data_IF_072449694905
#
_entry.id   IF_072449694905
#
_cell.length_a   1.000
_cell.length_b   1.000
_cell.length_c   1.000
_cell.angle_alpha   90.00
_cell.angle_beta   90.00
_cell.angle_gamma   90.00
#
_symmetry.space_group_name_H-M   'P 1'
#
loop_
_entity.id
_entity.type
_entity.pdbx_description
1 polymer ?
#
# COMPACT_ATOMS: atom_id res chain seq x y z
N UNK A 1 -15.83 -35.13 -6.42
CA UNK A 1 -14.77 -34.16 -6.69
C UNK A 1 -15.58 -32.76 -6.02
N UNK A 2 -14.92 -32.47 -4.75
CA UNK A 2 -15.57 -31.17 -4.23
C UNK A 2 -15.50 -29.88 -4.66
N UNK A 3 -16.72 -29.10 -5.64
CA UNK A 3 -16.25 -27.65 -5.87
C UNK A 3 -15.90 -27.01 -5.19
N UNK A 4 -14.57 -25.71 -5.07
CA UNK A 4 -14.96 -24.86 -4.15
C UNK A 4 -15.43 -23.90 -5.04
N UNK A 5 -15.96 -23.08 -4.35
CA UNK A 5 -16.17 -21.61 -5.05
C UNK A 5 -15.22 -20.53 -5.16
N UNK A 6 -15.43 -19.65 -5.73
CA UNK A 6 -14.51 -18.37 -5.98
C UNK A 6 -15.26 -16.95 -5.46
N UNK A 7 -15.15 -16.65 -4.83
CA UNK A 7 -15.92 -15.18 -4.38
C UNK A 7 -15.77 -13.84 -5.50
N UNK A 8 -16.78 -13.01 -5.83
CA UNK A 8 -16.34 -12.10 -6.48
C UNK A 8 -15.06 -11.24 -6.24
N UNK A 9 -14.53 -10.94 -4.88
CA UNK A 9 -13.42 -10.02 -4.56
C UNK A 9 -12.32 -10.83 -4.95
N UNK A 10 -11.97 -12.32 -4.84
CA UNK A 10 -11.24 -12.87 -5.06
C UNK A 10 -10.78 -13.03 -6.34
N UNK A 11 -12.23 -13.23 -7.07
CA UNK A 11 -12.05 -13.31 -8.75
C UNK A 11 -11.69 -11.60 -9.34
N UNK A 12 -11.74 -10.41 -8.85
CA UNK A 12 -11.10 -9.47 -8.71
C UNK A 12 -9.85 -8.83 -8.78
N UNK A 13 -9.27 -9.77 -8.18
CA UNK A 13 -7.64 -9.72 -7.69
C UNK A 13 -7.05 -10.30 -9.11
N UNK A 14 -7.43 -11.15 -10.14
CA UNK A 14 -7.19 -11.55 -11.64
C UNK A 14 -7.26 -10.53 -12.27
N UNK A 15 -7.68 -9.30 -11.77
CA UNK A 15 -7.67 -8.29 -13.28
C UNK A 15 -6.73 -7.53 -13.47
N UNK A 16 -6.70 -7.12 -14.42
CA UNK A 16 -5.04 -6.44 -15.16
C UNK A 16 -4.33 -5.42 -14.39
N UNK A 17 -5.67 -4.29 -13.44
CA UNK A 17 -5.45 -3.13 -12.81
C UNK A 17 -4.87 -3.56 -11.59
N UNK A 18 -4.53 -5.22 -11.10
CA UNK A 18 -3.95 -5.44 -10.30
C UNK A 18 -2.64 -6.06 -10.12
N UNK A 19 -2.10 -6.18 -8.96
CA UNK A 19 -0.31 -6.40 -8.77
C UNK A 19 -0.67 -6.84 -7.06
N UNK A 20 0.45 -7.78 -7.25
CA UNK A 20 0.88 -8.10 -6.04
C UNK A 20 2.61 -8.38 -5.74
N UNK A 21 2.91 -7.81 -4.96
CA UNK A 21 4.24 -8.25 -4.22
C UNK A 21 4.18 -9.07 -3.18
N UNK A 22 5.06 -9.82 -3.35
CA UNK A 22 4.95 -11.04 -2.36
C UNK A 22 5.96 -10.61 -1.27
N UNK A 23 6.38 -11.15 0.09
CA UNK A 23 7.25 -11.66 0.52
C UNK A 23 8.48 -11.36 0.06
N UNK A 24 9.20 -12.72 -0.79
CA UNK A 24 9.99 -12.71 -1.78
C UNK A 24 10.52 -11.90 -2.38
N UNK A 25 9.36 -11.03 -2.81
CA UNK A 25 9.88 -9.34 -3.44
C UNK A 25 10.67 -8.39 -2.24
N UNK A 26 9.99 -8.36 -1.55
CA UNK A 26 10.60 -7.48 -0.56
C UNK A 26 11.74 -7.96 0.12
N UNK A 27 12.27 -9.06 0.55
CA UNK A 27 13.45 -9.71 0.44
C UNK A 27 14.20 -9.29 -0.29
N UNK A 28 14.10 -9.26 -1.34
CA UNK A 28 14.96 -9.47 -3.09
C UNK A 28 15.52 -8.05 -2.82
N UNK A 29 14.76 -7.07 -2.03
CA UNK A 29 14.80 -5.86 -2.70
C UNK A 29 14.33 -4.79 -1.28
N UNK A 30 15.07 -5.05 -0.39
CA UNK A 30 14.67 -3.94 1.08
C UNK A 30 14.09 -3.09 0.82
N UNK A 31 13.72 -2.64 1.69
CA UNK A 31 12.71 -1.26 1.94
C UNK A 31 13.50 -0.45 3.31
N UNK A 32 13.95 0.57 2.95
CA UNK A 32 14.27 1.62 3.85
C UNK A 32 13.59 1.74 5.08
N UNK A 33 12.26 2.08 5.11
CA UNK A 33 10.97 2.31 6.25
C UNK A 33 9.63 2.34 5.53
N UNK A 34 9.40 2.70 4.36
CA UNK A 34 8.53 2.65 4.18
C UNK A 34 7.67 2.36 2.91
N UNK A 35 6.84 1.09 3.06
CA UNK A 35 6.76 0.68 1.55
C UNK A 35 6.11 1.03 0.55
N UNK A 36 6.03 2.65 0.43
CA UNK A 36 5.78 3.34 -0.87
C UNK A 36 6.88 3.31 -1.58
N UNK A 37 7.99 3.03 -1.44
CA UNK A 37 9.24 2.64 -2.33
C UNK A 37 9.42 2.08 -3.11
N UNK A 38 8.96 0.63 -2.52
CA UNK A 38 8.25 -0.69 -2.82
C UNK A 38 7.64 -0.79 -3.97
N UNK A 39 6.05 0.12 -3.36
CA UNK A 39 4.78 0.11 -4.42
C UNK A 39 4.53 1.04 -5.14
N UNK A 40 5.51 1.93 -5.53
CA UNK A 40 5.70 2.62 -6.71
C UNK A 40 6.03 2.21 -7.73
N UNK A 41 6.68 0.97 -7.68
CA UNK A 41 7.59 0.39 -8.56
C UNK A 41 6.12 -0.83 -9.56
N UNK A 42 5.28 -0.57 -9.07
CA UNK A 42 3.79 -1.43 -9.56
C UNK A 42 3.50 -0.36 -10.82
N UNK A 43 2.78 -1.09 -11.86
CA UNK A 43 2.50 -0.66 -12.89
C UNK A 43 1.20 0.89 -13.02
N UNK A 44 1.35 1.80 -13.00
CA UNK A 44 0.59 2.96 -12.97
C UNK A 44 1.03 3.63 -11.43
N UNK A 45 1.41 3.32 -10.54
CA UNK A 45 1.99 3.92 -9.35
C UNK A 45 3.25 4.87 -8.71
N UNK A 46 3.09 5.90 -8.65
CA UNK A 46 3.35 7.03 -8.48
C UNK A 46 4.14 7.34 -7.25
N UNK A 47 5.02 8.04 -6.74
CA UNK A 47 5.31 9.01 -5.43
C UNK A 47 5.27 10.41 -5.53
N UNK A 48 3.90 11.06 -5.30
CA UNK A 48 3.63 12.43 -5.56
C UNK A 48 3.37 13.11 -3.79
N UNK A 49 3.45 14.07 -3.86
CA UNK A 49 2.88 14.81 -3.38
C UNK A 49 1.39 14.93 -2.84
N UNK A 50 1.18 15.76 -1.71
CA UNK A 50 -0.01 15.20 -1.34
C UNK A 50 -1.34 16.85 -2.07
N UNK A 51 -0.24 17.49 -2.77
CA UNK A 51 -1.05 18.85 -3.40
C UNK A 51 0.11 18.91 -4.78
N UNK A 52 -0.58 19.55 -5.80
CA UNK A 52 0.18 19.62 -7.40
C UNK A 52 1.11 21.47 -7.12
N UNK A 53 0.66 21.85 -5.93
CA UNK A 53 1.49 22.85 -5.94
C UNK A 53 2.92 23.11 -5.33
N UNK A 54 2.99 21.88 -4.96
CA UNK A 54 4.92 21.74 -4.41
C UNK A 54 4.90 21.87 -2.81
N UNK A 55 3.63 22.07 -2.44
CA UNK A 55 3.82 22.55 -0.62
C UNK A 55 4.18 21.07 -0.38
N UNK A 56 5.06 21.20 0.53
CA UNK A 56 5.08 19.85 1.69
C UNK A 56 5.84 18.60 0.45
N UNK A 57 6.05 19.32 -0.90
CA UNK A 57 6.32 18.72 -1.67
C UNK A 57 7.52 17.20 -0.90
N UNK A 58 8.29 17.05 0.09
CA UNK A 58 9.10 15.86 0.12
C UNK A 58 7.95 14.91 0.73
N UNK A 59 6.67 15.29 1.24
CA UNK A 59 5.87 14.21 1.76
C UNK A 59 5.27 13.74 0.91
N UNK A 60 6.03 12.90 0.32
CA UNK A 60 5.41 12.00 -0.81
C UNK A 60 4.82 10.96 -0.99
N UNK A 61 3.90 10.49 -1.44
CA UNK A 61 2.70 9.63 -0.62
C UNK A 61 2.46 8.76 -2.06
N UNK A 62 2.31 7.29 -2.20
CA UNK A 62 1.37 6.11 -3.08
C UNK A 62 0.35 7.31 -3.81
N UNK A 63 0.30 7.63 -5.05
CA UNK A 63 -0.42 7.96 -5.98
C UNK A 63 -0.48 6.99 -6.95
N UNK A 64 -2.13 6.81 -7.03
CA UNK A 64 -2.42 5.64 -8.37
C UNK A 64 -3.23 6.10 -10.06
N UNK A 65 -2.70 6.04 -10.90
CA UNK A 65 -2.74 6.63 -12.03
C UNK A 65 -2.95 8.02 -12.23
N UNK A 66 -2.06 8.62 -11.13
CA UNK A 66 -2.44 10.31 -11.58
C UNK A 66 -3.31 10.98 -10.95
N UNK A 67 -4.18 10.01 -9.43
CA UNK A 67 -5.55 10.68 -8.74
C UNK A 67 -5.27 11.45 -7.71
N UNK A 68 -3.58 11.54 -7.27
CA UNK A 68 -3.45 11.83 -6.26
C UNK A 68 -3.54 10.98 -5.18
N UNK A 69 -2.69 11.25 -4.21
CA UNK A 69 -2.36 10.48 -2.37
C UNK A 69 -3.89 10.00 -1.67
N UNK A 70 -4.53 11.38 -1.76
CA UNK A 70 -6.07 11.47 -0.96
C UNK A 70 -6.38 10.27 -1.67
N UNK A 71 -6.78 9.69 -2.75
CA UNK A 71 -7.54 8.84 -3.48
C UNK A 71 -7.15 7.59 -3.55
N UNK A 72 -5.81 7.56 -2.54
CA UNK A 72 -5.55 6.01 -2.56
C UNK A 72 -5.63 5.41 -1.01
N UNK A 73 -6.75 4.54 -1.13
CA UNK A 73 -6.80 3.72 0.37
C UNK A 73 -6.35 3.15 0.73
N UNK A 74 -5.18 2.82 1.74
CA UNK A 74 -4.47 1.59 2.37
C UNK A 74 -5.38 1.27 3.73
N UNK A 75 -5.20 -0.47 3.91
CA UNK A 75 -5.49 -1.07 4.44
C UNK A 75 -4.52 -2.00 4.99
N UNK A 76 -4.97 -2.51 5.94
CA UNK A 76 -3.92 -3.37 7.10
C UNK A 76 -5.11 -4.69 7.20
N UNK A 77 -5.17 -6.07 6.28
CA UNK A 77 -5.68 -6.82 6.81
C UNK A 77 -6.71 -7.05 6.31
N UNK A 78 -7.11 -5.90 5.35
CA UNK A 78 -8.46 -5.68 4.87
C UNK A 78 -9.28 -4.54 5.68
N UNK A 79 -8.54 -3.89 6.43
CA UNK A 79 -9.24 -2.90 7.37
C UNK A 79 -9.02 -1.82 7.18
N UNK A 80 -9.61 -0.80 6.86
CA UNK A 80 -9.03 0.54 6.49
C UNK A 80 -8.18 1.63 7.09
N UNK A 81 -7.23 2.09 7.11
CA UNK A 81 -6.71 3.28 7.52
C UNK A 81 -6.57 4.68 7.10
N UNK A 82 -7.22 5.32 8.39
CA UNK A 82 -7.70 6.94 8.16
C UNK A 82 -6.78 7.67 9.13
N UNK A 83 -5.75 7.53 9.20
CA UNK A 83 -4.87 7.97 10.28
C UNK A 83 -4.26 9.32 9.87
N UNK A 84 -4.30 9.71 8.69
CA UNK A 84 -3.77 10.71 7.76
C UNK A 84 -5.17 12.17 8.11
N UNK A 85 -6.35 11.85 8.40
CA UNK A 85 -7.38 12.26 8.58
C UNK A 85 -7.48 13.49 10.15
N UNK A 86 -6.46 12.59 11.01
CA UNK A 86 -6.29 13.69 12.08
C UNK A 86 -5.36 14.90 11.87
N UNK A 87 -4.65 15.06 10.35
CA UNK A 87 -3.78 16.08 10.47
C UNK A 87 -4.80 17.29 9.30
N UNK A 88 -4.48 18.36 9.55
CA UNK A 88 -5.33 19.48 8.89
C UNK A 88 -5.24 19.50 7.39
N UNK A 89 -6.42 19.10 6.43
CA UNK A 89 -6.42 19.39 5.36
C UNK A 89 -6.21 20.96 4.87
N UNK A 90 -5.31 20.91 4.51
CA UNK A 90 -5.16 22.46 3.92
C UNK A 90 -5.78 23.32 2.47
N UNK A 91 -5.60 24.61 2.20
CA UNK A 91 -6.61 25.34 1.65
C UNK A 91 -6.54 24.54 -0.56
N UNK A 92 -5.31 24.54 -0.64
CA UNK A 92 -4.61 23.75 -1.19
C UNK A 92 -4.75 22.51 -1.52
N UNK A 93 -5.02 21.63 -0.66
CA UNK A 93 -5.06 20.50 -0.32
C UNK A 93 -3.33 19.52 0.04
N UNK A 94 -3.02 20.67 0.27
CA UNK A 94 -1.96 19.77 1.37
C UNK A 94 -2.19 19.13 2.96
N UNK A 95 -1.58 18.75 3.31
CA UNK A 95 -1.39 18.03 4.75
C UNK A 95 0.04 17.69 4.88
N UNK A 96 0.23 17.99 6.05
CA UNK A 96 1.55 17.61 7.05
C UNK A 96 1.35 16.14 7.81
N UNK A 97 1.59 15.23 6.60
CA UNK A 97 1.41 13.90 7.01
C UNK A 97 2.40 12.96 6.05
N UNK A 98 3.12 11.76 6.47
CA UNK A 98 3.64 10.82 5.60
C UNK A 98 3.08 10.04 4.98
N UNK A 99 1.61 9.97 5.30
CA UNK A 99 0.57 9.06 4.80
C UNK A 99 0.16 8.02 5.74
N UNK A 100 -0.47 7.12 5.29
CA UNK A 100 -0.42 5.55 5.80
C UNK A 100 0.31 4.39 5.36
N UNK A 101 1.57 4.32 4.30
CA UNK A 101 2.02 3.19 4.16
C UNK A 101 2.79 3.01 5.35
N UNK A 102 3.59 3.56 5.99
CA UNK A 102 3.94 3.42 7.30
C UNK A 102 3.85 2.68 8.22
N UNK A 103 2.33 2.11 8.17
CA UNK A 103 2.21 1.25 9.73
C UNK A 103 2.69 0.25 10.34
N UNK A 104 2.97 -0.40 8.90
CA UNK A 104 3.63 -2.15 9.32
C UNK A 104 5.09 -1.75 8.92
N UNK A 105 5.90 -2.80 9.67
CA UNK A 105 7.24 -2.84 9.12
C UNK A 105 7.01 -3.74 8.02
N UNK A 106 8.15 -3.75 6.80
CA UNK A 106 7.88 -4.37 6.00
C UNK A 106 8.50 -5.34 6.10
N UNK A 107 8.91 -5.89 7.41
CA UNK A 107 9.56 -7.51 7.79
C UNK A 107 8.20 -8.34 8.17
N UNK A 108 7.02 -7.42 8.78
CA UNK A 108 6.17 -8.18 9.21
C UNK A 108 4.87 -8.71 7.83
N UNK A 109 5.66 -7.86 6.75
CA UNK A 109 4.33 -7.84 5.85
C UNK A 109 4.44 -9.33 4.74
N UNK A 110 3.21 -10.23 4.60
CA UNK A 110 3.63 -11.54 4.20
C UNK A 110 3.24 -11.17 2.47
N UNK A 111 2.10 -10.06 2.44
CA UNK A 111 1.82 -9.54 0.66
C UNK A 111 1.73 -8.11 1.10
N UNK A 112 1.51 -7.19 -0.25
CA UNK A 112 0.76 -6.21 -0.47
C UNK A 112 0.08 -6.67 -2.04
N UNK A 113 -1.40 -6.45 -1.92
CA UNK A 113 -2.05 -5.87 -2.88
C UNK A 113 -2.11 -4.36 -2.99
N UNK A 114 -1.58 -4.54 -4.93
CA UNK A 114 -2.10 -2.90 -5.20
C UNK A 114 -3.23 -2.98 -6.31
N UNK A 115 -4.63 -2.39 -5.92
CA UNK A 115 -5.65 -2.56 -7.07
C UNK A 115 -5.98 -1.29 -7.19
N UNK A 116 -6.05 -1.00 -8.75
CA UNK A 116 -5.95 0.54 -9.34
C UNK A 116 -7.07 0.01 -10.52
N UNK A 117 -8.06 1.55 -10.22
CA UNK A 117 -9.24 1.89 -11.10
C UNK A 117 -10.38 0.89 -10.50
N UNK A 118 -11.08 0.28 -11.91
CA UNK A 118 -12.62 -0.50 -11.49
C UNK A 118 -11.99 -1.92 -10.54
N UNK A 119 -11.04 -2.21 -10.09
CA UNK A 119 -10.86 -3.46 -9.35
C UNK A 119 -10.76 -2.93 -8.17
N UNK A 120 -10.42 -1.78 -7.51
CA UNK A 120 -10.51 -0.87 -6.24
C UNK A 120 -12.05 -0.41 -5.71
N UNK A 121 -12.60 0.23 -6.69
CA UNK A 121 -14.27 0.87 -6.54
C UNK A 121 -14.80 0.04 -5.65
N UNK A 122 -14.80 -1.12 -5.30
CA UNK A 122 -15.73 -1.70 -4.76
C UNK A 122 -15.52 -1.43 -3.03
N UNK A 123 -14.25 -1.01 -2.84
CA UNK A 123 -13.98 -0.78 -1.59
C UNK A 123 -14.43 1.14 -0.96
N UNK A 124 -14.84 1.31 -1.61
CA UNK A 124 -15.82 2.26 -1.73
C UNK A 124 -15.21 3.86 -1.28
N UNK A 125 -15.81 3.97 0.15
CA UNK A 125 -14.90 5.58 0.07
C UNK A 125 -13.69 5.93 0.25
N UNK A 126 -12.72 6.61 -0.71
CA UNK A 126 -11.08 6.53 -0.64
C UNK A 126 -10.33 5.88 -1.56
N UNK A 127 -11.29 5.18 -2.43
CA UNK A 127 -10.56 4.37 -3.02
C UNK A 127 -11.10 4.41 -4.90
N UNK A 128 -11.26 5.69 -5.18
CA UNK A 128 -11.01 6.45 -6.30
C UNK A 128 -9.76 6.09 -7.28
N UNK A 129 -8.59 6.32 -6.44
CA UNK A 129 -7.74 6.44 -7.77
C UNK A 129 -7.35 4.73 -7.10
N UNK A 130 -7.13 4.00 -6.15
CA UNK A 130 -6.91 2.67 -6.09
C UNK A 130 -6.87 2.04 -4.42
N UNK A 131 -6.87 1.09 -4.41
CA UNK A 131 -6.61 0.30 -3.27
C UNK A 131 -5.02 -0.37 -2.74
N UNK A 132 -4.57 -0.16 -2.14
CA UNK A 132 -3.07 -0.85 -1.05
C UNK A 132 -3.38 -1.45 -0.30
N UNK A 133 -3.64 -2.88 -0.15
CA UNK A 133 -3.57 -3.13 1.14
C UNK A 133 -2.86 -4.27 1.59
N UNK A 134 -2.15 -4.18 2.89
CA UNK A 134 -0.80 -4.49 3.57
C UNK A 134 -1.12 -6.06 4.09
N UNK A 135 -1.04 -6.60 3.68
CA UNK A 135 -0.91 -8.29 4.62
C UNK A 135 -0.21 -8.58 5.29
N UNK A 136 -0.76 -8.74 6.61
CA UNK A 136 0.36 -9.08 7.68
C UNK A 136 0.39 -10.72 7.62
N UNK A 137 2.15 -11.39 8.02
CA UNK A 137 2.38 -12.40 8.29
C UNK A 137 1.27 -13.25 9.09
N UNK A 138 1.06 -14.28 8.80
CA UNK A 138 -0.25 -15.09 9.90
C UNK A 138 -0.02 -15.68 10.97
N UNK A 139 -0.61 -16.24 11.60
CA UNK A 139 -0.31 -17.14 12.71
C UNK A 139 0.09 -18.77 11.99
N UNK A 140 0.62 -19.76 12.73
CA UNK A 140 0.94 -20.69 12.51
C UNK A 140 0.84 -21.42 13.43
N UNK A 141 0.77 -23.23 13.27
CA UNK A 141 0.57 -23.98 14.32
C UNK A 141 1.60 -24.55 15.22
N UNK A 142 2.78 -24.38 14.76
CA UNK A 142 4.09 -24.39 15.08
C UNK A 142 4.87 -22.88 15.74
N UNK A 143 5.81 -23.16 16.21
CA UNK A 143 6.74 -22.01 16.76
C UNK A 143 7.31 -21.14 15.69
N UNK A 144 7.17 -20.23 15.17
CA UNK A 144 8.13 -19.77 14.26
C UNK A 144 8.46 -17.94 15.30
N UNK A 145 9.61 -17.84 14.70
CA UNK A 145 10.37 -16.32 15.00
C UNK A 145 10.69 -16.07 14.03
N UNK A 146 11.60 -14.32 13.96
CA UNK A 146 12.18 -13.86 13.08
C UNK A 146 12.41 -12.93 13.70
N UNK A 147 13.61 -12.42 12.81
CA UNK A 147 14.93 -11.11 13.89
C UNK A 147 15.54 -10.48 12.25
N UNK A 148 15.43 -9.39 12.40
CA UNK A 148 16.14 -8.54 11.02
C UNK A 148 16.78 -7.38 11.30
N UNK A 149 17.86 -7.35 10.82
CA UNK A 149 18.35 -6.32 10.64
C UNK A 149 19.20 -5.46 9.41
N UNK A 150 19.10 -4.62 9.12
CA UNK A 150 19.58 -3.99 8.00
C UNK A 150 20.86 -2.70 8.00
N UNK A 151 21.88 -3.50 7.84
CA UNK A 151 23.01 -2.83 7.42
C UNK A 151 23.44 -2.02 5.98
N UNK A 152 23.77 -0.57 6.23
CA UNK A 152 24.01 0.18 5.31
C UNK A 152 25.83 -0.08 4.98
N UNK A 153 26.20 -1.03 4.20
CA UNK A 153 27.30 -1.09 3.59
C UNK A 153 27.35 0.18 2.89
N UNK A 154 28.57 0.71 3.02
CA UNK A 154 29.06 2.45 2.14
C UNK A 154 29.63 1.15 0.92
N UNK A 155 29.14 1.81 -0.35
CA UNK A 155 29.92 1.25 -1.87
C UNK A 155 31.57 1.76 -1.27
#
# INVERSE_FOLDING_TARGET
METIFVTAEEQVKQSLGVSVITKEDLEKLPVRNDISDYVRRMPGVNLTGNSATGQRGNNRQIDIRGMGPENTLILVDGKPINSRNSVRYGWKGERDTRGDSNWVPAEAIESIEVLRGPAAARYGSGAAGGVVNIITKKVTNETHGSVEFYTSQPE
#
